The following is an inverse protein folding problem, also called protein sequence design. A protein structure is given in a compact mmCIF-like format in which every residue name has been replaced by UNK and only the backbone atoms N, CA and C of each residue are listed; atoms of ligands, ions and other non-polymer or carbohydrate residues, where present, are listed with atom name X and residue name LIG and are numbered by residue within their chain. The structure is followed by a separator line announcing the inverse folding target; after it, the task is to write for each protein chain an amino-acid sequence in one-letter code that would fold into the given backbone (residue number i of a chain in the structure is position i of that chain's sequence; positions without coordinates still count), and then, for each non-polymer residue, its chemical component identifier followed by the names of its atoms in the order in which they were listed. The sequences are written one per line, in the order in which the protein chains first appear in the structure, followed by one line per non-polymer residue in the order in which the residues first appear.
data_IF_131553801684
#
_entry.id   IF_131553801684
#
_cell.length_a   1.000
_cell.length_b   1.000
_cell.length_c   1.000
_cell.angle_alpha   90.00
_cell.angle_beta   90.00
_cell.angle_gamma   90.00
#
_symmetry.space_group_name_H-M   'P 1'
#
loop_
_entity.id
_entity.type
_entity.pdbx_description
1 polymer ?
#
# COMPACT_ATOMS: atom_id res chain seq x y z
N UNK A 1 -27.62 20.03 -7.42
CA UNK A 1 -26.44 19.21 -7.67
C UNK A 1 -25.11 18.75 -7.22
N UNK A 2 -24.62 20.19 -6.84
CA UNK A 2 -23.50 20.01 -5.47
C UNK A 2 -23.14 19.80 -4.60
N UNK A 3 -24.64 19.88 -3.61
CA UNK A 3 -24.98 19.74 -1.92
C UNK A 3 -24.83 18.61 -2.07
N UNK A 4 -26.13 18.01 -3.22
CA UNK A 4 -26.19 16.23 -2.85
C UNK A 4 -24.93 15.24 -3.00
N UNK A 5 -23.73 15.60 -3.81
CA UNK A 5 -22.85 14.75 -3.39
C UNK A 5 -22.03 14.84 -2.52
N UNK A 6 -21.77 16.10 -1.73
CA UNK A 6 -21.22 16.96 -0.45
C UNK A 6 -21.46 15.86 0.68
N UNK A 7 -22.76 15.43 0.93
CA UNK A 7 -22.80 14.48 2.48
C UNK A 7 -22.31 13.14 2.16
N UNK A 8 -22.84 12.50 0.92
CA UNK A 8 -22.43 11.31 0.51
C UNK A 8 -20.73 11.32 0.75
N UNK A 9 -20.34 12.45 -0.10
CA UNK A 9 -18.47 12.05 0.31
C UNK A 9 -17.76 12.74 1.43
N UNK A 10 -18.40 13.37 2.38
CA UNK A 10 -18.20 13.65 3.69
C UNK A 10 -18.31 11.87 4.66
N UNK A 11 -19.64 11.61 4.79
CA UNK A 11 -20.27 9.95 5.26
C UNK A 11 -19.21 9.32 4.35
N UNK A 12 -18.78 8.59 3.37
CA UNK A 12 -17.80 7.92 2.66
C UNK A 12 -16.46 8.39 3.97
N UNK A 13 -15.79 9.54 3.56
CA UNK A 13 -14.72 10.14 4.37
C UNK A 13 -14.67 9.40 5.51
N UNK A 14 -15.96 9.82 6.43
CA UNK A 14 -15.94 9.72 7.94
C UNK A 14 -16.07 8.28 8.39
N UNK A 15 -16.35 7.47 7.52
CA UNK A 15 -16.34 5.87 7.12
C UNK A 15 -15.25 5.30 6.95
N UNK A 16 -14.43 5.90 5.90
CA UNK A 16 -12.87 4.99 5.86
C UNK A 16 -12.29 6.12 6.86
N UNK A 17 -12.35 7.10 7.40
CA UNK A 17 -11.41 7.52 8.54
C UNK A 17 -11.22 6.91 10.08
N UNK A 18 -12.51 6.09 10.49
CA UNK A 18 -12.86 5.36 11.36
C UNK A 18 -12.56 4.05 11.41
N UNK A 19 -12.53 3.62 10.15
CA UNK A 19 -12.12 2.27 9.93
C UNK A 19 -10.52 1.82 9.56
N UNK A 20 -9.61 3.26 9.61
CA UNK A 20 -8.28 3.55 10.06
C UNK A 20 -8.23 3.89 11.35
N UNK A 21 -8.62 4.63 12.12
CA UNK A 21 -8.49 4.56 13.46
C UNK A 21 -8.90 3.53 14.37
N UNK A 22 -9.69 2.60 13.43
CA UNK A 22 -10.06 1.39 14.58
C UNK A 22 -8.85 0.66 14.06
N UNK A 23 -8.20 0.21 13.26
CA UNK A 23 -6.97 -0.64 12.62
C UNK A 23 -6.06 0.23 13.83
N UNK A 24 -5.95 1.29 14.73
CA UNK A 24 -4.90 1.68 15.37
C UNK A 24 -3.87 2.34 14.41
N UNK A 25 -3.62 2.69 13.42
CA UNK A 25 -2.91 3.93 12.67
C UNK A 25 -3.52 5.58 12.60
N UNK A 26 -3.86 5.85 13.73
CA UNK A 26 -4.15 6.84 14.08
C UNK A 26 -3.29 8.14 13.10
N UNK A 27 -2.03 8.15 13.27
CA UNK A 27 -1.02 9.07 12.18
C UNK A 27 -1.38 9.08 10.82
N UNK A 28 -2.01 8.13 10.18
CA UNK A 28 -2.34 8.12 8.80
C UNK A 28 -3.50 8.40 8.54
N UNK A 29 -4.87 8.23 9.66
CA UNK A 29 -5.81 8.89 9.42
C UNK A 29 -6.53 10.11 9.81
N UNK A 30 -5.45 10.95 10.61
CA UNK A 30 -5.48 12.40 11.44
C UNK A 30 -5.05 13.04 9.98
N UNK A 31 -3.81 12.65 9.38
CA UNK A 31 -3.83 13.65 7.97
C UNK A 31 -4.01 13.42 6.99
N UNK A 32 -5.07 12.37 6.97
CA UNK A 32 -6.06 12.23 5.68
C UNK A 32 -7.49 12.64 5.73
N UNK A 33 -7.74 12.76 7.25
CA UNK A 33 -8.81 13.86 7.91
C UNK A 33 -8.42 15.00 7.32
N UNK A 34 -7.41 15.50 7.89
CA UNK A 34 -6.67 17.29 7.91
C UNK A 34 -6.85 17.36 6.67
N UNK A 35 -6.67 16.56 5.38
CA UNK A 35 -6.57 17.03 4.01
C UNK A 35 -7.75 17.29 3.74
N UNK A 36 -8.93 15.86 3.90
CA UNK A 36 -10.42 16.27 3.66
C UNK A 36 -11.09 17.61 4.21
N UNK A 37 -10.65 17.80 4.94
CA UNK A 37 -11.08 19.03 6.19
C UNK A 37 -10.57 20.64 5.34
N UNK A 38 -9.24 20.57 4.96
CA UNK A 38 -8.70 21.56 4.28
C UNK A 38 -9.12 22.33 2.50
N UNK A 39 -9.71 20.49 1.93
CA UNK A 39 -10.28 20.66 0.87
C UNK A 39 -11.62 21.19 0.54
N UNK A 40 -12.43 20.83 1.74
CA UNK A 40 -14.05 20.95 1.85
C UNK A 40 -14.12 22.53 2.25
N UNK A 41 -13.24 22.95 3.14
CA UNK A 41 -13.27 24.55 3.51
C UNK A 41 -12.43 25.57 2.15
N UNK A 42 -11.68 24.97 1.50
CA UNK A 42 -11.65 25.55 0.08
C UNK A 42 -12.85 25.63 -0.70
N UNK A 43 -13.44 24.51 -0.69
CA UNK A 43 -14.52 24.36 -2.19
C UNK A 43 -15.68 25.19 -1.62
N UNK A 44 -15.95 26.15 0.01
CA UNK A 44 -17.06 27.12 0.10
C UNK A 44 -16.62 27.99 -0.53
N UNK A 45 -15.61 28.24 -0.68
CA UNK A 45 -15.02 29.40 -1.27
C UNK A 45 -15.17 29.86 -2.76
N UNK A 46 -16.30 31.37 -3.31
CA UNK A 46 -16.64 30.98 -4.96
C UNK A 46 -15.45 31.29 -5.98
N UNK A 47 -14.48 30.56 -5.79
CA UNK A 47 -13.61 30.93 -6.92
C UNK A 47 -14.37 31.05 -8.54
N UNK A 48 -13.63 31.35 -9.49
CA UNK A 48 -14.19 31.31 -10.47
C UNK A 48 -13.94 29.52 -11.18
N UNK A 49 -14.54 29.70 -12.22
CA UNK A 49 -15.46 28.14 -12.55
C UNK A 49 -14.64 26.92 -12.73
N UNK A 50 -13.29 27.06 -13.64
CA UNK A 50 -12.09 26.40 -13.36
C UNK A 50 -11.59 25.68 -12.28
N UNK A 51 -11.59 26.14 -10.95
CA UNK A 51 -10.78 26.34 -9.71
C UNK A 51 -12.01 25.52 -9.00
N UNK A 52 -13.41 25.69 -9.10
CA UNK A 52 -14.39 24.95 -8.63
C UNK A 52 -14.67 22.99 -8.84
N UNK A 53 -14.23 23.38 -10.42
CA UNK A 53 -14.07 21.51 -10.98
C UNK A 53 -12.92 20.90 -10.44
N UNK A 54 -11.86 21.56 -10.31
CA UNK A 54 -10.52 20.76 -9.68
C UNK A 54 -10.97 20.39 -8.80
N UNK A 55 -11.40 21.27 -7.39
CA UNK A 55 -11.72 20.86 -5.86
C UNK A 55 -12.80 19.90 -6.10
N UNK A 56 -13.43 20.11 -6.34
CA UNK A 56 -14.69 18.92 -6.87
C UNK A 56 -13.92 17.70 -7.33
N UNK A 57 -13.26 17.82 -8.40
CA UNK A 57 -13.02 16.47 -8.33
C UNK A 57 -11.66 15.42 -7.64
N UNK A 58 -10.65 16.73 -6.63
CA UNK A 58 -9.74 16.30 -5.68
C UNK A 58 -10.66 16.10 -4.51
N UNK A 59 -11.73 15.73 -4.14
CA UNK A 59 -12.62 16.09 -3.29
C UNK A 59 -13.07 14.80 -3.45
N UNK A 60 -13.69 14.08 -4.50
CA UNK A 60 -13.92 12.64 -4.57
C UNK A 60 -12.68 11.71 -4.69
N UNK A 61 -11.69 12.37 -4.96
CA UNK A 61 -10.47 11.30 -5.25
C UNK A 61 -10.03 10.92 -3.57
N UNK A 62 -10.18 11.98 -2.46
CA UNK A 62 -9.74 11.44 -1.63
C UNK A 62 -10.20 10.25 -0.48
N UNK A 63 -11.36 9.91 -0.58
CA UNK A 63 -12.22 8.66 -0.06
C UNK A 63 -11.02 7.06 -0.89
N UNK A 64 -11.03 6.92 -2.06
CA UNK A 64 -10.35 6.09 -2.63
C UNK A 64 -9.16 5.89 -2.27
N UNK A 65 -8.59 7.13 -2.42
CA UNK A 65 -7.42 7.11 -1.50
C UNK A 65 -6.61 6.42 -0.43
N UNK A 66 -8.13 6.99 0.19
CA UNK A 66 -7.62 6.85 2.20
C UNK A 66 -7.60 5.60 2.35
N UNK A 67 -8.47 4.88 1.65
CA UNK A 67 -8.69 3.45 1.74
C UNK A 67 -7.85 2.50 1.02
N UNK A 68 -7.38 2.94 -0.20
CA UNK A 68 -6.03 2.56 -0.72
C UNK A 68 -4.48 2.91 0.31
N UNK A 69 -4.54 3.84 1.14
CA UNK A 69 -3.32 3.94 2.15
C UNK A 69 -3.79 2.71 3.06
N UNK A 70 -4.97 2.23 3.59
CA UNK A 70 -4.92 1.14 4.24
C UNK A 70 -4.72 -0.46 4.14
N UNK A 71 -4.71 -0.67 2.37
CA UNK A 71 -4.42 -1.31 1.94
C UNK A 71 -2.44 -1.43 1.89
N UNK A 72 -1.70 0.09 1.19
CA UNK A 72 -0.85 0.33 1.76
C UNK A 72 -0.04 -0.32 2.75
N UNK A 73 -0.46 0.03 3.68
CA UNK A 73 -0.47 0.14 5.27
C UNK A 73 0.19 -1.58 5.69
N UNK A 74 -0.55 -2.63 4.62
CA UNK A 74 -0.77 -3.87 5.60
C UNK A 74 0.94 -4.67 5.07
N UNK A 75 0.63 -5.45 6.44
CA UNK A 75 2.25 -5.90 5.95
C UNK A 75 1.89 -7.07 5.01
N UNK A 76 3.28 -6.93 3.96
CA UNK A 76 3.58 -7.75 2.96
C UNK A 76 3.10 -8.91 3.20
N UNK A 77 3.70 -9.65 4.39
CA UNK A 77 3.45 -11.03 5.16
C UNK A 77 2.18 -11.67 4.89
N UNK A 78 0.82 -9.78 5.71
CA UNK A 78 -0.48 -10.31 6.01
C UNK A 78 -1.27 -10.34 4.56
N UNK A 79 -0.92 -9.79 3.56
CA UNK A 79 -1.56 -9.51 2.16
C UNK A 79 -1.13 -11.32 1.54
N UNK A 80 -0.13 -11.54 1.75
CA UNK A 80 0.78 -12.97 1.10
C UNK A 80 -0.35 -14.12 2.08
N UNK A 81 -0.59 -14.12 3.40
CA UNK A 81 -1.10 -14.96 4.10
C UNK A 81 -2.75 -15.03 3.78
N UNK A 82 -3.70 -13.45 3.49
CA UNK A 82 -4.94 -13.25 2.68
C UNK A 82 -4.67 -14.19 1.33
N UNK A 83 -4.26 -14.13 0.12
CA UNK A 83 -3.58 -14.70 -1.15
C UNK A 83 -3.83 -15.98 -0.72
N UNK A 84 -3.65 -16.49 0.03
CA UNK A 84 -3.43 -18.01 0.48
C UNK A 84 -4.72 -18.96 0.67
N UNK A 85 -5.45 -18.11 1.73
CA UNK A 85 -6.55 -18.42 1.75
C UNK A 85 -7.52 -18.04 0.58
N UNK A 86 -7.47 -17.03 -0.95
CA UNK A 86 -7.75 -17.40 -1.86
C UNK A 86 -8.07 -18.12 -2.80
N UNK A 87 -7.18 -19.28 -2.22
CA UNK A 87 -7.14 -20.63 -2.97
C UNK A 87 -6.50 -20.35 -4.27
N UNK A 88 -5.61 -19.51 -4.29
CA UNK A 88 -4.83 -19.39 -5.63
C UNK A 88 -3.95 -20.82 -5.60
N UNK A 89 -3.22 -21.26 -7.03
CA UNK A 89 -2.30 -22.58 -7.19
C UNK A 89 -1.69 -21.78 -6.19
N UNK A 90 -0.94 -23.19 -5.85
CA UNK A 90 0.10 -23.27 -4.95
C UNK A 90 1.11 -22.99 -5.01
N UNK A 91 1.59 -23.08 -6.38
CA UNK A 91 2.67 -22.83 -7.27
C UNK A 91 2.88 -21.13 -7.63
N UNK A 92 1.55 -20.76 -7.66
CA UNK A 92 1.73 -19.31 -7.82
C UNK A 92 2.00 -18.21 -6.47
N UNK A 93 1.54 -19.30 -5.27
CA UNK A 93 1.69 -18.21 -4.05
C UNK A 93 2.72 -17.94 -3.37
N UNK A 94 3.91 -19.21 -3.93
CA UNK A 94 5.35 -19.36 -3.62
C UNK A 94 6.10 -17.93 -4.24
N UNK A 95 5.90 -18.25 -5.93
CA UNK A 95 6.28 -16.91 -6.69
C UNK A 95 5.70 -15.84 -6.32
N UNK A 96 4.78 -15.42 -5.77
CA UNK A 96 4.37 -14.16 -5.45
C UNK A 96 4.90 -14.03 -3.52
N UNK A 97 4.90 -14.89 -2.78
CA UNK A 97 5.62 -14.74 -1.50
C UNK A 97 7.07 -14.32 -1.79
N UNK A 98 7.95 -14.74 -2.83
CA UNK A 98 9.01 -14.64 -2.75
C UNK A 98 8.96 -13.29 -3.92
N UNK A 99 8.75 -12.53 -4.50
CA UNK A 99 8.76 -11.72 -4.77
C UNK A 99 8.22 -10.31 -4.10
N UNK A 100 6.91 -10.56 -3.07
CA UNK A 100 7.11 -9.48 -2.21
C UNK A 100 8.41 -9.53 -0.93
N UNK A 101 9.01 -10.77 -0.54
CA UNK A 101 9.56 -11.02 0.73
C UNK A 101 11.22 -10.44 -0.43
N UNK A 102 10.98 -10.67 -1.38
CA UNK A 102 12.42 -10.26 -2.27
C UNK A 102 12.27 -8.19 -2.25
N UNK A 103 11.10 -7.94 -2.04
CA UNK A 103 10.89 -6.39 -2.56
C UNK A 103 10.96 -5.79 -1.32
N UNK A 104 10.60 -6.36 -0.04
CA UNK A 104 11.11 -5.77 1.35
C UNK A 104 12.65 -5.89 1.64
N UNK A 105 13.19 -6.91 0.99
CA UNK A 105 14.44 -6.67 1.66
C UNK A 105 15.78 -5.83 0.35
N UNK A 106 15.51 -5.82 -0.45
CA UNK A 106 15.81 -5.18 -1.52
C UNK A 106 16.23 -3.92 -1.04
N UNK A 107 15.39 -2.60 -0.71
CA UNK A 107 15.54 -1.05 0.03
C UNK A 107 16.87 -1.48 0.95
N UNK A 108 17.01 -2.11 1.63
CA UNK A 108 17.92 -2.37 2.79
C UNK A 108 19.03 -3.39 2.42
N UNK A 109 19.15 -3.54 1.10
CA UNK A 109 20.21 -4.18 0.13
C UNK A 109 20.78 -2.90 -0.50
N UNK A 110 19.91 -2.13 -0.80
CA UNK A 110 20.34 -0.76 -1.90
C UNK A 110 21.03 0.19 -0.59
N UNK A 111 20.62 0.59 0.01
CA UNK A 111 21.29 1.32 1.26
C UNK A 111 22.36 0.92 1.66
N UNK A 112 22.94 -0.62 1.82
CA UNK A 112 23.88 -1.47 2.28
C UNK A 112 24.99 -0.96 1.53
N UNK A 113 24.81 -1.10 0.28
CA UNK A 113 25.53 -1.14 -0.95
C UNK A 113 25.79 1.01 -1.33
N UNK A 114 24.83 1.24 -1.32
CA UNK A 114 25.42 2.68 -0.93
C UNK A 114 25.87 3.40 -0.28
N UNK A 115 25.89 2.59 1.01
CA UNK A 115 26.82 3.12 2.32
C UNK A 115 28.34 2.26 2.12
N UNK A 116 28.46 1.55 1.13
CA UNK A 116 29.80 0.69 0.77
C UNK A 116 30.26 1.58 -0.21
N UNK A 117 29.60 2.12 -1.21
CA UNK A 117 30.10 2.74 -2.59
C UNK A 117 30.87 4.09 -1.61
N UNK A 118 30.24 4.72 -0.72
CA UNK A 118 30.49 6.05 -0.07
C UNK A 118 31.59 5.53 0.95
N UNK A 119 32.11 4.50 1.27
CA UNK A 119 33.00 4.53 2.34
C UNK A 119 34.52 4.37 1.56
N UNK A 120 34.41 3.49 0.26
CA UNK A 120 35.07 3.47 -1.11
C UNK A 120 35.59 4.89 -1.43
N UNK A 121 35.09 6.22 -1.19
CA UNK A 121 35.12 7.23 -1.62
C UNK A 121 35.07 7.68 -3.12
N UNK A 122 34.31 6.75 -3.71
CA UNK A 122 33.94 7.04 -5.02
C UNK A 122 33.54 8.01 -5.07
N UNK A 123 32.30 8.36 -4.53
CA UNK A 123 31.62 9.77 -4.24
C UNK A 123 31.17 9.93 -2.96
N UNK A 124 31.60 10.85 -2.12
CA UNK A 124 31.54 11.72 -1.00
C UNK A 124 30.53 12.47 -0.74
N UNK A 125 30.07 12.89 -2.23
CA UNK A 125 28.52 13.92 -2.03
C UNK A 125 27.62 13.45 -3.36
N UNK A 126 26.22 13.89 -3.25
CA UNK A 126 25.11 13.58 -4.20
C UNK A 126 26.19 14.35 -5.53
N UNK A 127 27.00 15.56 -5.56
CA UNK A 127 26.89 16.03 -6.71
C UNK A 127 28.01 15.73 -7.63
N UNK A 128 28.86 14.18 -7.05
CA UNK A 128 29.80 13.56 -8.01
C UNK A 128 29.06 12.52 -8.58
N UNK A 129 28.36 12.23 -8.16
CA UNK A 129 27.02 11.40 -9.18
C UNK A 129 26.52 11.60 -10.00
N UNK A 130 26.06 13.19 -9.95
CA UNK A 130 25.64 13.91 -11.11
C UNK A 130 26.47 14.00 -11.92
N UNK A 131 28.06 14.10 -11.65
CA UNK A 131 29.18 14.58 -13.06
C UNK A 131 29.41 13.47 -13.87
N UNK A 132 29.42 12.26 -12.97
CA UNK A 132 30.01 10.81 -13.51
C UNK A 132 28.49 9.93 -13.91
N UNK A 133 27.28 10.09 -14.34
CA UNK A 133 26.24 9.19 -13.98
C UNK A 133 26.20 7.81 -14.79
N UNK A 134 27.08 7.30 -15.66
CA UNK A 134 27.22 6.35 -16.37
C UNK A 134 28.29 5.22 -15.30
N UNK A 135 29.54 5.76 -14.75
CA UNK A 135 30.35 5.19 -13.59
C UNK A 135 29.38 5.04 -12.52
N UNK A 136 28.54 6.15 -11.92
CA UNK A 136 27.47 5.56 -10.70
C UNK A 136 26.47 4.77 -11.09
N UNK A 137 26.11 4.41 -12.45
CA UNK A 137 25.25 3.28 -12.49
C UNK A 137 25.91 1.75 -12.62
N UNK A 138 27.25 1.65 -13.25
CA UNK A 138 28.05 0.45 -13.37
C UNK A 138 28.41 0.46 -11.93
N UNK A 139 29.09 1.04 -11.26
CA UNK A 139 29.08 0.22 -9.76
C UNK A 139 28.39 0.08 -8.54
N UNK A 140 27.06 0.80 -8.72
CA UNK A 140 26.03 0.48 -8.20
C UNK A 140 25.06 -0.93 -8.53
N UNK A 141 24.78 -0.88 -10.23
CA UNK A 141 23.77 -2.06 -10.71
C UNK A 141 24.62 -3.53 -10.50
N UNK A 142 25.85 -3.18 -10.63
CA UNK A 142 26.28 -4.73 -11.38
C UNK A 142 26.77 -5.39 -9.86
N UNK A 143 27.28 -4.65 -8.42
CA UNK A 143 27.10 -5.13 -7.20
C UNK A 143 25.77 -5.99 -6.48
N UNK A 144 24.57 -5.18 -7.29
CA UNK A 144 23.11 -4.90 -7.07
C UNK A 144 22.34 -6.66 -7.21
N UNK A 145 22.79 -6.54 -8.97
CA UNK A 145 22.74 -7.99 -8.86
C UNK A 145 23.17 -9.20 -9.28
N UNK A 146 24.50 -8.83 -8.83
CA UNK A 146 25.12 -9.98 -8.45
C UNK A 146 24.72 -10.67 -6.60
N UNK A 147 24.55 -9.66 -5.71
CA UNK A 147 23.49 -10.06 -4.74
C UNK A 147 22.66 -10.69 -4.71
N UNK A 148 21.87 -9.98 -5.83
CA UNK A 148 20.66 -10.30 -6.04
C UNK A 148 20.03 -11.87 -6.54
N UNK A 149 20.98 -12.12 -7.65
CA UNK A 149 21.32 -13.30 -8.02
C UNK A 149 21.30 -13.88 -6.42
N UNK A 150 22.70 -13.92 -5.87
CA UNK A 150 23.20 -14.69 -4.87
C UNK A 150 21.62 -14.88 -3.55
N UNK A 151 21.35 -14.23 -3.48
CA UNK A 151 19.86 -14.30 -2.39
C UNK A 151 19.02 -14.82 -3.08
N UNK A 152 18.75 -15.08 -4.44
CA UNK A 152 17.86 -15.86 -5.14
C UNK A 152 18.19 -17.48 -5.03
N UNK A 153 19.81 -17.75 -5.45
CA UNK A 153 19.88 -19.08 -5.17
C UNK A 153 19.84 -19.34 -3.41
N UNK A 154 20.33 -18.72 -2.34
CA UNK A 154 20.06 -19.43 -0.90
C UNK A 154 18.55 -19.46 -0.82
N UNK A 155 17.59 -18.48 -1.29
CA UNK A 155 16.13 -18.70 -1.22
C UNK A 155 15.73 -19.91 -1.74
N UNK A 156 16.10 -20.26 -2.91
CA UNK A 156 15.94 -21.31 -3.54
C UNK A 156 16.33 -22.73 -2.76
N UNK A 157 17.82 -22.98 -2.38
CA UNK A 157 18.37 -23.82 -1.88
C UNK A 157 17.35 -24.00 -0.34
N UNK A 158 17.35 -23.03 0.00
CA UNK A 158 16.76 -22.89 2.07
C UNK A 158 15.26 -23.59 1.30
N UNK A 159 14.38 -23.33 0.30
CA UNK A 159 12.64 -23.99 -0.09
C UNK A 159 12.98 -25.39 -0.30
N UNK A 160 14.04 -25.52 -0.86
CA UNK A 160 14.31 -27.37 -1.14
C UNK A 160 14.93 -27.62 -0.43
N UNK A 161 15.83 -27.55 0.92
CA UNK A 161 16.25 -28.02 2.06
C UNK A 161 14.82 -28.37 3.24
N UNK A 162 13.84 -27.21 2.96
CA UNK A 162 12.43 -27.04 3.81
C UNK A 162 11.48 -27.77 3.01
N UNK A 163 11.63 -28.49 2.12
CA UNK A 163 11.09 -30.06 1.34
C UNK A 163 9.58 -28.81 0.77
N UNK A 164 9.65 -27.90 -0.04
CA UNK A 164 8.93 -27.21 -0.68
C UNK A 164 7.88 -28.17 -1.83
N UNK A 165 8.69 -28.84 -1.94
CA UNK A 165 7.95 -30.26 -3.18
C UNK A 165 7.30 -30.52 -2.53
N UNK A 166 7.24 -31.03 -1.41
CA UNK A 166 6.15 -31.88 -0.78
C UNK A 166 5.07 -31.66 -0.37
N UNK A 167 4.08 -32.22 -1.56
CA UNK A 167 2.64 -31.93 -1.55
C UNK A 167 2.17 -32.71 -0.66
N UNK A 168 2.04 -32.85 0.08
CA UNK A 168 1.24 -33.02 2.07
C UNK A 168 0.68 -31.52 2.21
N UNK A 169 -0.40 -31.36 2.97
CA UNK A 169 -1.17 -29.84 3.11
C UNK A 169 -0.10 -29.23 4.39
N UNK A 170 0.17 -28.31 4.06
CA UNK A 170 0.72 -26.79 4.58
C UNK A 170 -0.12 -26.49 5.51
N UNK A 171 0.98 -26.12 6.67
CA UNK A 171 -0.19 -25.49 7.91
C UNK A 171 0.31 -23.88 7.37
N UNK A 172 0.07 -22.53 7.55
CA UNK A 172 -0.07 -21.04 7.79
C UNK A 172 0.56 -20.84 9.51
N UNK A 173 1.56 -19.80 9.69
CA UNK A 173 2.11 -19.67 10.71
C UNK A 173 1.01 -18.40 11.28
N UNK A 174 0.81 -17.49 10.02
CA UNK A 174 0.23 -16.54 10.13
C UNK A 174 -1.35 -16.75 10.21
N UNK A 175 -2.32 -15.69 11.39
CA UNK A 175 -3.49 -16.55 11.36
C UNK A 175 -4.21 -15.46 11.27
N UNK A 176 -4.70 -15.17 9.81
CA UNK A 176 -5.25 -13.73 9.27
C UNK A 176 -6.68 -14.53 9.13
N UNK A 177 -7.49 -14.23 9.88
CA UNK A 177 -8.85 -15.14 10.83
C UNK A 177 -9.87 -13.63 10.00
N UNK A 178 -10.64 -14.25 9.32
CA UNK A 178 -12.20 -13.33 9.40
C UNK A 178 -12.53 -12.31 10.71
N UNK A 179 -12.51 -11.77 11.33
CA UNK A 179 -12.46 -11.16 12.50
C UNK A 179 -13.82 -10.82 12.92
N UNK A 180 -14.63 -11.02 13.94
CA UNK A 180 -16.16 -10.82 13.89
C UNK A 180 -16.00 -9.03 13.91
N UNK A 181 -14.92 -8.03 14.19
CA UNK A 181 -14.53 -6.69 13.90
C UNK A 181 -14.22 -6.54 12.01
N UNK A 182 -13.93 -7.44 11.32
CA UNK A 182 -14.47 -6.94 9.89
C UNK A 182 -15.80 -7.64 9.49
N UNK A 183 -16.36 -8.40 9.77
CA UNK A 183 -17.74 -8.78 9.56
C UNK A 183 -18.84 -7.35 10.08
N UNK A 184 -18.45 -7.05 11.00
CA UNK A 184 -19.34 -5.46 11.66
C UNK A 184 -18.79 -4.32 10.64
N UNK A 185 -17.52 -4.32 10.02
CA UNK A 185 -17.14 -3.39 9.55
C UNK A 185 -17.75 -3.77 8.00
N UNK A 186 -17.80 -4.79 7.54
CA UNK A 186 -18.58 -5.27 5.94
C UNK A 186 -20.38 -4.60 5.89
N UNK A 187 -20.68 -4.73 6.87
CA UNK A 187 -22.12 -4.64 7.18
C UNK A 187 -22.39 -3.33 7.44
N UNK A 188 -21.77 -2.37 8.18
CA UNK A 188 -21.65 -1.16 8.06
C UNK A 188 -21.28 -0.58 7.05
N UNK A 189 -20.39 -1.02 5.98
CA UNK A 189 -20.19 -0.64 4.84
C UNK A 189 -20.97 -0.70 4.08
N UNK A 190 -21.74 -2.21 4.14
CA UNK A 190 -23.10 -2.40 3.31
C UNK A 190 -24.40 -1.74 3.35
N UNK A 191 -24.54 -1.14 5.01
CA UNK A 191 -26.07 -0.75 4.95
C UNK A 191 -25.25 0.76 5.03
N UNK A 192 -24.50 1.53 4.50
CA UNK A 192 -23.99 2.98 4.58
C UNK A 192 -24.60 3.06 2.88
N UNK A 193 -24.02 2.46 1.61
CA UNK A 193 -23.96 2.21 1.03
C UNK A 193 -25.43 1.64 0.19
N UNK A 194 -26.40 1.07 0.85
CA UNK A 194 -27.33 0.24 0.60
C UNK A 194 -28.41 1.70 1.02
N UNK A 195 -28.33 2.82 2.33
CA UNK A 195 -29.10 3.89 2.42
C UNK A 195 -29.01 4.50 1.59
N UNK A 196 -27.73 5.00 0.53
CA UNK A 196 -27.12 6.09 0.01
C UNK A 196 -28.31 5.85 -1.42
N UNK A 197 -28.34 4.26 -1.94
CA UNK A 197 -29.24 4.10 -3.04
C UNK A 197 -30.25 3.90 -2.81
N UNK A 198 -30.55 4.19 -1.57
CA UNK A 198 -32.44 4.03 -1.55
C UNK A 198 -32.47 5.34 -1.66
N UNK A 199 -31.79 6.53 -1.01
CA UNK A 199 -32.07 8.02 -0.88
C UNK A 199 -31.88 8.25 -2.25
N UNK A 200 -31.12 8.13 -3.16
CA UNK A 200 -31.05 8.25 -4.40
C UNK A 200 -32.19 8.09 -5.26
N UNK A 201 -33.24 6.44 -4.69
CA UNK A 201 -34.23 5.98 -5.76
C UNK A 201 -35.27 7.08 -4.85
N UNK A 202 -34.75 7.35 -3.94
CA UNK A 202 -36.09 8.57 -3.22
C UNK A 202 -36.78 9.86 -4.03
N UNK A 203 -35.53 10.68 -4.42
CA UNK A 203 -35.26 12.05 -4.75
C UNK A 203 -35.00 11.95 -6.23
#
# INVERSE_FOLDING_TARGET
MLIVNLLETVLLQAFATAYLAANGRTRSATRTCVSFIVICGLSFLPLPGLYGVLFVSMLHMIPPFTTGCAFFSLSPSAIMCALDRWHLPQKFLVGICMIFRFASILPFEMRSILRGIRMRGIFPSLLGIVRHPALAYECFYTPLVMRSLRLSNELAASAELRGIGIGTGRTSVYHVGFTLRDAMCALVVTAAVAGIYALEAVL
#
